data_IF_368049400856
#
_entry.id   IF_368049400856
#
_cell.length_a   1.000
_cell.length_b   1.000
_cell.length_c   1.000
_cell.angle_alpha   90.00
_cell.angle_beta   90.00
_cell.angle_gamma   90.00
#
_symmetry.space_group_name_H-M   'P 1'
#
loop_
_entity.id
_entity.type
_entity.pdbx_description
1 polymer ?
#
# COMPACT_ATOMS: atom_id res chain seq x y z
N UNK A 1 -15.39 -26.43 -10.53
CA UNK A 1 -14.74 -26.93 -9.13
C UNK A 1 -14.10 -27.02 -8.54
N UNK A 2 -13.02 -25.79 -9.18
CA UNK A 2 -11.37 -25.76 -8.79
C UNK A 2 -11.14 -24.31 -8.99
N UNK A 3 -10.83 -24.07 -7.56
CA UNK A 3 -10.01 -22.60 -7.54
C UNK A 3 -9.49 -21.60 -6.26
N UNK A 4 -10.48 -22.07 -5.27
CA UNK A 4 -10.02 -21.48 -3.90
C UNK A 4 -8.56 -22.24 -3.36
N UNK A 5 -8.36 -23.17 -3.41
CA UNK A 5 -7.27 -24.28 -3.12
C UNK A 5 -5.83 -23.61 -3.75
N UNK A 6 -5.94 -22.78 -4.72
CA UNK A 6 -4.81 -22.69 -6.05
C UNK A 6 -4.32 -21.29 -5.71
N UNK A 7 -5.30 -20.35 -5.60
CA UNK A 7 -5.32 -18.76 -4.88
C UNK A 7 -4.49 -19.36 -3.26
N UNK A 8 -5.19 -19.63 -2.68
CA UNK A 8 -4.19 -19.78 -1.30
C UNK A 8 -3.11 -19.85 -1.43
N UNK A 9 -2.99 -21.22 -2.28
CA UNK A 9 -1.13 -21.47 -2.09
C UNK A 9 -0.17 -20.79 -3.05
N UNK A 10 -0.91 -19.97 -3.78
CA UNK A 10 0.12 -18.89 -4.78
C UNK A 10 0.34 -17.81 -3.81
N UNK A 11 -0.75 -17.39 -3.02
CA UNK A 11 -0.82 -16.35 -2.03
C UNK A 11 0.28 -16.79 -0.57
N UNK A 12 0.55 -17.56 -0.24
CA UNK A 12 1.03 -18.29 0.70
C UNK A 12 2.67 -18.52 0.58
N UNK A 13 2.81 -18.84 -0.80
CA UNK A 13 4.16 -18.52 -1.56
C UNK A 13 4.59 -17.20 -1.72
N UNK A 14 4.53 -16.73 -2.20
CA UNK A 14 4.19 -14.58 -2.45
C UNK A 14 4.67 -14.22 -1.13
N UNK A 15 4.00 -14.93 0.30
CA UNK A 15 4.41 -14.14 1.67
C UNK A 15 5.50 -14.68 1.83
N UNK A 16 5.84 -16.05 1.62
CA UNK A 16 7.14 -16.44 1.64
C UNK A 16 8.43 -16.00 1.00
N UNK A 17 8.07 -15.19 -0.13
CA UNK A 17 8.98 -14.56 -0.61
C UNK A 17 9.45 -13.35 0.15
N UNK A 18 8.50 -12.69 0.59
CA UNK A 18 8.40 -11.65 0.98
C UNK A 18 9.49 -11.69 2.42
N UNK A 19 10.52 -12.29 2.50
CA UNK A 19 11.29 -12.97 3.39
C UNK A 19 12.53 -13.41 2.97
N UNK A 20 12.75 -12.98 1.56
CA UNK A 20 13.66 -13.72 0.42
C UNK A 20 15.14 -12.23 1.26
N UNK A 21 16.25 -12.84 1.12
CA UNK A 21 16.95 -12.17 1.01
C UNK A 21 17.36 -11.08 -0.31
N UNK A 22 16.87 -11.49 -1.17
CA UNK A 22 16.85 -10.94 -2.43
C UNK A 22 15.85 -9.75 -2.61
N UNK A 23 16.26 -8.56 -2.54
CA UNK A 23 15.36 -7.45 -2.49
C UNK A 23 14.41 -7.12 -3.46
N UNK A 24 14.92 -7.68 -5.05
CA UNK A 24 14.31 -7.77 -6.56
C UNK A 24 13.34 -8.64 -6.22
N UNK A 25 13.07 -9.88 -5.20
CA UNK A 25 12.10 -10.82 -5.32
C UNK A 25 11.52 -10.32 -4.24
N UNK A 26 11.89 -9.66 -3.17
CA UNK A 26 10.84 -9.05 -2.33
C UNK A 26 9.91 -7.87 -2.91
N UNK A 27 10.61 -6.67 -3.84
CA UNK A 27 9.87 -5.94 -4.48
C UNK A 27 8.92 -6.67 -5.54
N UNK A 28 9.59 -7.77 -6.40
CA UNK A 28 8.24 -7.89 -7.66
C UNK A 28 7.10 -8.56 -6.63
N UNK A 29 7.06 -9.54 -5.52
CA UNK A 29 6.68 -10.14 -4.83
C UNK A 29 5.09 -9.09 -4.26
N UNK A 30 5.58 -8.39 -3.58
CA UNK A 30 5.04 -6.82 -3.31
C UNK A 30 4.32 -6.53 -3.97
N UNK A 31 4.38 -6.06 -5.58
CA UNK A 31 3.95 -5.54 -6.89
C UNK A 31 2.34 -7.11 -7.42
N UNK A 32 3.49 -8.28 -7.33
CA UNK A 32 1.91 -9.23 -7.50
C UNK A 32 1.12 -9.10 -6.33
N UNK A 33 1.42 -9.21 -5.17
CA UNK A 33 0.45 -9.46 -4.01
C UNK A 33 -0.93 -7.66 -4.20
N UNK A 34 0.11 -7.24 -4.45
CA UNK A 34 -1.24 -5.73 -4.55
C UNK A 34 -1.93 -5.86 -5.82
N UNK A 35 -1.78 -6.76 -6.86
CA UNK A 35 -2.50 -7.13 -7.62
C UNK A 35 -3.22 -8.43 -7.53
N UNK A 36 -3.53 -9.10 -6.64
CA UNK A 36 -3.80 -10.89 -7.03
C UNK A 36 -4.60 -10.60 -5.82
N UNK A 37 -4.23 -9.96 -4.40
CA UNK A 37 -4.92 -10.25 -3.29
C UNK A 37 -6.28 -9.32 -3.15
N UNK A 38 -7.49 -10.14 -2.55
CA UNK A 38 -8.51 -9.57 -2.06
C UNK A 38 -8.49 -9.03 -0.55
N UNK A 39 -7.55 -9.28 0.19
CA UNK A 39 -7.53 -8.82 1.49
C UNK A 39 -6.82 -7.64 1.42
N UNK A 40 -7.36 -6.60 1.14
CA UNK A 40 -6.78 -4.83 0.70
C UNK A 40 -5.52 -4.55 2.25
N UNK A 41 -6.34 -4.96 3.28
CA UNK A 41 -6.06 -4.41 4.62
C UNK A 41 -4.94 -5.11 5.06
N UNK A 42 -4.91 -6.36 5.04
CA UNK A 42 -4.18 -7.39 5.41
C UNK A 42 -2.68 -6.82 4.66
N UNK A 43 -2.54 -7.06 3.13
CA UNK A 43 -1.34 -6.49 2.23
C UNK A 43 -1.14 -4.92 2.43
N UNK A 44 -2.15 -4.19 3.01
CA UNK A 44 -1.58 -2.65 3.13
C UNK A 44 -0.60 -3.09 4.57
N UNK A 45 -0.78 -4.02 5.35
CA UNK A 45 -0.39 -3.61 6.55
C UNK A 45 1.36 -4.92 6.33
N UNK A 46 1.50 -5.45 5.19
CA UNK A 46 2.59 -5.54 5.25
C UNK A 46 3.18 -4.87 4.37
N UNK A 47 3.28 -4.02 3.24
CA UNK A 47 3.38 -2.95 2.60
C UNK A 47 3.80 -2.18 3.08
N UNK A 48 3.03 -1.58 4.37
CA UNK A 48 3.72 -0.50 5.89
C UNK A 48 4.84 -1.03 6.35
N UNK A 49 4.74 -2.46 6.81
CA UNK A 49 6.06 -2.87 6.97
C UNK A 49 7.03 -3.01 6.44
N UNK A 50 7.38 -2.94 4.90
CA UNK A 50 8.06 -3.06 3.82
C UNK A 50 8.68 -1.76 3.62
N UNK A 51 8.01 -0.71 4.17
CA UNK A 51 8.85 0.77 4.01
C UNK A 51 10.11 0.84 5.26
N UNK A 52 10.15 0.30 5.85
CA UNK A 52 11.62 -0.13 6.68
C UNK A 52 12.60 -0.82 6.38
N UNK A 53 12.95 -1.54 5.24
CA UNK A 53 13.62 -1.99 4.41
C UNK A 53 14.76 -1.66 4.00
N UNK A 54 15.90 -2.23 4.27
CA UNK A 54 17.43 -1.46 3.92
C UNK A 54 17.16 -0.69 2.08
N UNK A 55 16.36 -1.66 1.57
CA UNK A 55 16.70 -1.65 0.05
C UNK A 55 15.74 -0.36 -0.52
N UNK A 56 16.13 0.34 -1.37
CA UNK A 56 15.44 1.49 -1.52
C UNK A 56 14.13 1.24 -2.90
N UNK A 57 14.75 0.05 -3.36
CA UNK A 57 13.53 -0.58 -4.29
C UNK A 57 12.67 -1.28 -3.60
N UNK A 58 12.93 -2.08 -2.50
CA UNK A 58 11.95 -2.34 -2.21
C UNK A 58 10.55 -1.65 -1.41
N UNK A 59 11.47 -0.34 -0.66
CA UNK A 59 10.73 1.10 -0.12
C UNK A 59 9.98 1.33 -1.07
N UNK A 60 10.19 1.94 -2.37
CA UNK A 60 9.66 2.59 -3.70
C UNK A 60 8.39 1.37 -3.64
N UNK A 61 8.98 -0.19 -4.01
CA UNK A 61 7.28 -0.46 -4.69
C UNK A 61 6.58 -0.99 -3.61
N UNK A 62 7.15 -0.60 -2.57
CA UNK A 62 6.00 -1.05 -1.09
C UNK A 62 4.69 0.17 -0.93
N UNK A 63 5.47 1.71 -1.41
CA UNK A 63 4.95 3.18 -1.73
C UNK A 63 4.38 2.87 -3.09
N UNK A 64 4.20 2.29 -3.54
CA UNK A 64 3.58 2.34 -4.75
C UNK A 64 2.49 1.18 -4.65
N UNK A 65 2.81 -0.23 -3.94
CA UNK A 65 1.67 -0.46 -3.88
C UNK A 65 0.64 -0.35 -2.53
N UNK A 66 1.03 0.30 -1.83
CA UNK A 66 0.27 0.80 -0.99
C UNK A 66 -0.73 1.68 -1.78
N UNK A 67 -0.17 2.38 -2.92
CA UNK A 67 -1.16 3.92 -3.63
C UNK A 67 -2.28 2.65 -4.04
N UNK A 68 -1.69 1.63 -4.89
CA UNK A 68 -2.57 0.87 -5.43
C UNK A 68 -3.72 0.35 -4.59
N UNK A 69 -3.44 0.18 -3.16
CA UNK A 69 -4.37 -0.82 -2.08
C UNK A 69 -5.01 0.09 -1.62
N UNK A 70 -5.50 1.23 -1.43
CA UNK A 70 -5.73 2.96 -0.88
C UNK A 70 -7.04 2.82 -2.11
N UNK A 71 -5.94 3.10 -3.11
CA UNK A 71 -7.55 3.46 -4.70
C UNK A 71 -8.12 1.82 -4.92
N UNK A 72 -7.90 1.17 -4.33
CA UNK A 72 -8.51 -0.43 -4.81
C UNK A 72 -9.63 0.08 -3.91
N UNK A 73 -9.13 0.65 -2.58
CA UNK A 73 -10.37 0.41 -1.42
C UNK A 73 -10.20 0.47 0.13
N UNK A 74 -8.43 0.46 0.00
CA UNK A 74 -8.16 -0.69 1.70
C UNK A 74 -8.63 0.75 2.65
N UNK A 75 -9.03 0.43 3.65
CA UNK A 75 -9.53 1.08 4.77
C UNK A 75 -8.55 1.46 6.23
N UNK A 76 -7.46 1.38 5.81
CA UNK A 76 -6.23 1.33 6.78
C UNK A 76 -6.38 2.54 7.58
N UNK A 77 -5.69 3.32 8.26
CA UNK A 77 -5.65 4.35 9.12
C UNK A 77 -4.84 5.22 8.23
N UNK A 78 -5.42 5.74 6.96
CA UNK A 78 -5.03 7.16 6.29
C UNK A 78 -4.31 7.85 6.94
N UNK A 79 -4.57 8.67 7.96
CA UNK A 79 -3.53 9.54 8.25
C UNK A 79 -2.48 9.05 8.93
N UNK A 80 -2.12 8.06 9.41
CA UNK A 80 -0.95 7.54 10.27
C UNK A 80 -0.06 7.20 8.70
N UNK A 81 -0.93 6.62 7.86
CA UNK A 81 0.31 6.33 6.75
C UNK A 81 0.83 7.53 5.81
N UNK A 82 0.31 8.92 5.75
CA UNK A 82 0.42 10.39 5.38
C UNK A 82 1.67 10.53 6.31
N UNK A 83 1.49 10.46 7.24
CA UNK A 83 2.40 10.97 8.44
C UNK A 83 3.77 10.25 8.00
N UNK A 84 3.37 8.69 7.59
CA UNK A 84 4.96 7.79 7.76
C UNK A 84 5.47 8.05 6.51
N UNK A 85 5.00 8.56 5.24
CA UNK A 85 5.26 8.90 3.76
C UNK A 85 5.82 9.84 3.64
N UNK A 86 4.90 11.20 4.70
CA UNK A 86 5.45 12.43 4.43
C UNK A 86 6.86 12.65 5.33
N UNK A 87 7.11 11.80 6.41
CA UNK A 87 8.05 11.31 7.36
C UNK A 87 9.61 10.89 6.40
N UNK A 88 9.00 9.82 5.44
CA UNK A 88 10.02 9.43 4.32
C UNK A 88 10.61 10.27 3.22
N UNK A 89 9.94 10.72 2.60
CA UNK A 89 9.89 11.55 1.79
C UNK A 89 10.94 12.34 2.24
N UNK A 90 11.02 13.46 3.11
CA UNK A 90 11.50 13.76 3.54
C UNK A 90 13.75 13.25 3.83
N UNK A 91 13.24 12.06 4.25
CA UNK A 91 14.44 11.26 4.45
C UNK A 91 15.52 10.24 3.20
N UNK A 92 14.34 10.20 2.40
CA UNK A 92 15.29 8.95 1.66
C UNK A 92 15.01 9.48 0.24
N UNK A 93 14.80 10.62 -0.49
CA UNK A 93 15.01 11.30 -2.00
C UNK A 93 13.59 10.32 -2.44
N UNK A 94 12.68 9.84 -2.16
CA UNK A 94 11.98 8.99 -2.52
C UNK A 94 10.58 9.99 -3.17
N UNK A 95 10.94 11.43 -3.04
CA UNK A 95 9.95 12.46 -3.46
C UNK A 95 9.14 12.15 -4.52
N UNK A 96 9.45 11.78 -5.47
CA UNK A 96 8.80 11.62 -6.61
C UNK A 96 7.39 10.22 -6.30
N UNK A 97 7.77 9.31 -6.08
CA UNK A 97 6.55 7.57 -5.82
C UNK A 97 5.76 7.91 -4.69
N UNK A 98 6.29 8.72 -3.54
CA UNK A 98 5.93 9.30 -2.31
C UNK A 98 4.99 10.25 -2.60
N UNK A 99 5.39 11.25 -3.10
CA UNK A 99 3.93 12.41 -3.49
C UNK A 99 3.32 11.81 -4.06
N UNK A 100 3.19 10.94 -5.22
CA UNK A 100 1.70 10.69 -5.94
C UNK A 100 0.90 9.90 -5.20
N UNK A 101 1.77 8.91 -4.36
CA UNK A 101 1.09 8.33 -3.20
C UNK A 101 0.26 9.35 -1.70
N UNK A 102 0.89 10.21 -1.47
CA UNK A 102 0.55 11.61 -0.89
C UNK A 102 -0.67 12.22 -1.20
N UNK A 103 -0.97 12.46 -2.82
CA UNK A 103 -1.89 13.10 -3.16
C UNK A 103 -2.97 12.30 -3.53
N UNK A 104 -3.07 10.68 -3.79
CA UNK A 104 -4.45 10.17 -3.51
C UNK A 104 -4.25 9.58 -2.40
N UNK A 105 -3.89 9.67 -1.28
CA UNK A 105 -4.29 9.83 -0.01
C UNK A 105 -5.44 10.89 0.31
N UNK A 106 -4.06 11.58 0.30
CA UNK A 106 -4.96 13.03 0.74
C UNK A 106 -6.33 13.21 -0.09
N UNK A 107 -6.78 12.90 -1.52
CA UNK A 107 -7.44 13.19 -1.91
C UNK A 107 -8.51 11.58 -1.77
N UNK A 108 -8.44 10.46 -0.92
CA UNK A 108 -9.44 9.44 -0.69
C UNK A 108 -9.85 10.13 1.05
N UNK A 109 -9.06 10.73 1.55
CA UNK A 109 -9.08 11.38 2.96
C UNK A 109 -10.32 12.43 2.74
N UNK A 110 -10.27 13.86 1.59
CA UNK A 110 -10.96 14.65 1.51
C UNK A 110 -12.14 14.18 0.80
N UNK A 111 -12.66 12.89 0.39
CA UNK A 111 -13.56 12.50 -0.07
C UNK A 111 -14.45 11.74 0.84
N UNK A 112 -13.95 11.20 1.77
CA UNK A 112 -14.43 10.21 3.34
C UNK A 112 -15.08 11.82 3.70
N UNK A 113 -14.12 12.59 4.13
CA UNK A 113 -14.86 14.01 5.09
C UNK A 113 -15.93 14.50 4.65
N UNK A 114 -15.82 14.64 3.29
CA UNK A 114 -16.92 15.31 2.65
C UNK A 114 -18.28 14.25 3.13
N UNK A 115 -18.41 12.85 2.30
CA UNK A 115 -19.05 12.15 3.07
C UNK A 115 -20.04 11.62 4.50
N UNK A 116 -19.13 11.85 5.21
CA UNK A 116 -19.31 11.98 7.20
C UNK A 116 -19.82 13.17 7.16
N UNK A 117 -19.81 14.27 6.90
CA UNK A 117 -20.27 15.89 7.18
C UNK A 117 -21.04 16.16 5.56
N UNK A 118 -22.00 15.60 4.97
CA UNK A 118 -23.03 15.92 4.04
C UNK A 118 -23.89 17.62 4.21
N UNK A 119 -23.85 17.66 5.65
CA UNK A 119 -24.56 18.89 6.31
C UNK A 119 -23.98 20.34 6.22
N UNK A 120 -23.07 20.38 5.29
CA UNK A 120 -22.05 21.93 5.60
C UNK A 120 -22.44 22.47 4.21
N UNK A 121 -23.21 21.49 2.83
CA UNK A 121 -23.27 22.08 1.75
C UNK A 121 -24.71 23.12 2.49
N UNK A 122 -24.66 23.74 3.08
CA UNK A 122 -26.14 24.78 3.39
C UNK A 122 -25.73 25.79 2.38
N UNK A 123 -26.95 25.80 1.12
CA UNK A 123 -27.14 26.95 -0.14
C UNK A 123 -27.21 28.55 0.25
#
# INVERSE_FOLDING_TARGET
MFDQSSAHVRTAELLSQLKSPDPEIVAVTLLELGRTEDDLNALLQISLGQLCHEDRSVRRCAVHTIEVLVRRGADGDLPAMVQTLERMGIEDDLNGAISDTLVTLQGTLLNRQRWVHPEQESW
#
